data_IF_049718389832
#
_entry.id   IF_049718389832
#
_cell.length_a   1.000
_cell.length_b   1.000
_cell.length_c   1.000
_cell.angle_alpha   90.00
_cell.angle_beta   90.00
_cell.angle_gamma   90.00
#
_symmetry.space_group_name_H-M   'P 1'
#
loop_
_entity.id
_entity.type
_entity.pdbx_description
1 polymer ?
#
# COMPACT_ATOMS: atom_id res chain seq x y z
N UNK A 1 -1.18 32.39 60.59
CA UNK A 1 -2.04 33.10 59.65
C UNK A 1 -0.78 33.13 58.67
N UNK A 2 -0.70 33.29 56.86
CA UNK A 2 -1.39 32.01 56.49
C UNK A 2 -0.66 31.27 55.34
N UNK A 3 -0.72 30.33 54.80
CA UNK A 3 -0.07 29.46 53.98
C UNK A 3 -0.11 29.99 52.60
N UNK A 4 1.09 30.21 52.23
CA UNK A 4 1.48 30.41 50.64
C UNK A 4 1.27 28.74 50.14
N UNK A 5 0.01 28.92 49.01
CA UNK A 5 -0.61 28.21 48.23
C UNK A 5 0.82 27.74 47.14
N UNK A 6 1.43 26.66 46.97
CA UNK A 6 2.55 26.36 45.83
C UNK A 6 1.59 25.68 44.90
N UNK A 7 0.82 25.89 43.85
CA UNK A 7 0.64 25.31 43.08
C UNK A 7 1.20 24.63 41.99
N UNK A 8 1.69 22.88 42.46
CA UNK A 8 2.37 22.53 41.29
C UNK A 8 1.09 21.69 40.31
N UNK A 9 0.61 22.36 39.16
CA UNK A 9 0.41 21.75 37.95
C UNK A 9 1.22 20.16 37.51
N UNK A 10 0.59 19.14 38.01
CA UNK A 10 1.44 17.86 37.37
C UNK A 10 0.51 17.60 36.21
N UNK A 11 1.22 17.74 34.93
CA UNK A 11 0.69 17.47 33.89
C UNK A 11 0.96 16.17 33.68
N UNK A 12 0.26 15.43 33.72
CA UNK A 12 0.03 13.78 33.32
C UNK A 12 0.28 13.85 31.77
N UNK A 13 0.79 13.63 31.27
CA UNK A 13 0.52 13.19 29.77
C UNK A 13 0.64 11.82 29.51
N UNK A 14 -0.56 11.41 29.20
CA UNK A 14 -1.28 10.03 29.24
C UNK A 14 -0.43 10.05 27.90
N UNK A 15 1.08 9.02 27.43
CA UNK A 15 1.44 8.92 26.53
C UNK A 15 0.47 7.55 25.99
N UNK A 16 -0.42 8.14 24.93
CA UNK A 16 -0.60 7.64 23.78
C UNK A 16 0.24 6.82 23.10
N UNK A 17 0.43 5.12 23.16
CA UNK A 17 1.96 4.77 22.09
C UNK A 17 1.43 5.22 20.56
N UNK A 18 1.73 6.32 20.23
CA UNK A 18 2.02 6.51 18.69
C UNK A 18 2.79 5.20 18.68
N UNK A 19 2.16 3.66 17.76
CA UNK A 19 2.77 3.18 17.22
C UNK A 19 3.54 3.74 16.26
N UNK A 20 4.86 4.36 16.19
CA UNK A 20 5.63 4.82 15.17
C UNK A 20 6.36 3.31 14.17
N UNK A 21 6.25 3.17 13.24
CA UNK A 21 6.20 2.82 12.46
C UNK A 21 8.13 3.29 11.98
N UNK A 22 8.80 2.27 11.88
CA UNK A 22 9.56 2.47 11.19
C UNK A 22 9.90 2.83 9.20
N UNK A 23 10.84 3.78 8.98
CA UNK A 23 10.96 3.84 8.20
C UNK A 23 11.05 2.50 7.03
N UNK A 24 11.66 1.88 7.35
CA UNK A 24 12.16 0.28 6.68
C UNK A 24 11.10 -0.11 6.42
N UNK A 25 10.21 -0.75 7.49
CA UNK A 25 8.87 -1.34 7.29
C UNK A 25 7.77 -0.46 6.21
N UNK A 26 7.97 0.94 6.45
CA UNK A 26 7.02 1.26 4.80
C UNK A 26 7.83 1.55 3.83
N UNK A 27 9.19 1.22 3.36
CA UNK A 27 9.77 0.98 2.39
C UNK A 27 9.83 -0.20 1.77
N UNK A 28 9.63 -1.19 2.91
CA UNK A 28 9.59 -2.74 2.72
C UNK A 28 8.17 -3.01 1.89
N UNK A 29 7.61 -2.29 2.43
CA UNK A 29 5.72 -2.42 2.02
C UNK A 29 5.29 -1.73 1.04
N UNK A 30 6.23 -0.65 0.27
CA UNK A 30 6.20 0.00 -0.87
C UNK A 30 6.87 -1.07 -2.11
N UNK A 31 7.87 -1.75 -1.39
CA UNK A 31 8.62 -2.28 -2.45
C UNK A 31 7.88 -3.37 -2.83
N UNK A 32 7.15 -4.47 -1.72
CA UNK A 32 6.40 -5.47 -2.04
C UNK A 32 5.21 -5.41 -2.84
N UNK A 33 4.55 -4.14 -2.34
CA UNK A 33 3.58 -3.80 -3.70
C UNK A 33 3.97 -3.33 -4.97
N UNK A 34 4.94 -2.84 -5.04
CA UNK A 34 5.55 -2.57 -6.27
C UNK A 34 6.37 -4.12 -7.05
N UNK A 35 6.33 -4.55 -6.44
CA UNK A 35 6.54 -6.09 -7.17
C UNK A 35 5.27 -6.71 -7.07
N UNK A 36 4.47 -7.19 -6.47
CA UNK A 36 3.54 -7.95 -6.51
C UNK A 36 2.60 -7.17 -7.55
N UNK A 37 2.69 -5.95 -7.49
CA UNK A 37 1.58 -5.35 -8.80
C UNK A 37 1.95 -5.00 -10.35
N UNK A 38 3.58 -4.80 -10.42
CA UNK A 38 4.65 -5.06 -11.41
C UNK A 38 4.47 -6.13 -12.23
N UNK A 39 4.58 -7.54 -11.48
CA UNK A 39 4.71 -9.00 -11.76
C UNK A 39 3.70 -9.02 -12.32
N UNK A 40 2.42 -9.17 -11.61
CA UNK A 40 1.02 -9.17 -12.04
C UNK A 40 0.84 -8.38 -13.57
N UNK A 41 1.01 -7.10 -13.55
CA UNK A 41 0.83 -6.89 -14.51
C UNK A 41 1.82 -7.46 -16.02
N UNK A 42 2.61 -7.31 -15.43
CA UNK A 42 3.63 -8.10 -16.69
C UNK A 42 3.15 -9.76 -17.11
N UNK A 43 2.68 -10.58 -15.71
CA UNK A 43 1.90 -11.76 -16.39
C UNK A 43 0.75 -11.76 -16.83
N UNK A 44 -0.14 -10.99 -16.83
CA UNK A 44 -1.06 -10.68 -17.71
C UNK A 44 -1.17 -10.09 -18.80
N UNK A 45 0.00 -9.76 -19.11
CA UNK A 45 0.56 -9.10 -20.53
C UNK A 45 0.91 -10.19 -21.49
N UNK A 46 2.00 -10.66 -20.89
CA UNK A 46 2.43 -11.82 -21.61
C UNK A 46 2.59 -12.90 -21.19
N UNK A 47 1.89 -13.57 -20.30
CA UNK A 47 1.45 -14.62 -19.79
C UNK A 47 3.07 -15.58 -19.40
N UNK A 48 4.07 -14.44 -19.12
CA UNK A 48 5.47 -14.96 -18.37
C UNK A 48 5.78 -14.35 -16.83
N UNK A 49 6.31 -14.82 -16.38
CA UNK A 49 7.59 -14.29 -14.94
C UNK A 49 8.65 -13.94 -15.97
N UNK A 50 8.42 -12.19 -16.31
CA UNK A 50 10.43 -11.93 -16.90
C UNK A 50 11.12 -12.03 -15.19
N UNK A 51 10.88 -12.15 -14.34
CA UNK A 51 11.97 -11.68 -13.11
C UNK A 51 11.21 -12.82 -12.84
N UNK A 52 11.33 -14.07 -13.14
CA UNK A 52 10.95 -15.15 -12.28
C UNK A 52 12.08 -15.51 -11.28
N UNK A 53 11.36 -15.46 -9.89
CA UNK A 53 12.38 -15.57 -8.76
C UNK A 53 12.87 -17.40 -8.23
N UNK A 54 12.30 -17.82 -9.18
CA UNK A 54 12.77 -19.44 -9.14
C UNK A 54 11.65 -20.01 -8.69
N UNK A 55 10.37 -19.76 -8.77
CA UNK A 55 9.33 -20.45 -9.01
C UNK A 55 8.99 -21.50 -10.50
N UNK A 56 8.86 -22.45 -9.99
CA UNK A 56 8.82 -23.71 -11.30
C UNK A 56 7.31 -24.15 -11.80
N UNK A 57 7.05 -24.74 -12.47
CA UNK A 57 6.11 -24.64 -13.72
C UNK A 57 4.79 -25.47 -12.93
N UNK A 58 4.82 -25.92 -11.69
CA UNK A 58 3.95 -26.99 -10.56
C UNK A 58 3.44 -25.48 -9.99
N UNK A 59 4.34 -24.69 -9.58
CA UNK A 59 3.95 -24.10 -8.30
C UNK A 59 3.53 -22.26 -8.85
N UNK A 60 3.61 -22.28 -10.28
CA UNK A 60 3.03 -20.64 -10.92
C UNK A 60 1.69 -20.36 -10.51
N UNK A 61 0.35 -21.30 -10.66
CA UNK A 61 -0.61 -21.03 -10.44
C UNK A 61 -1.02 -20.68 -8.99
N UNK A 62 -0.42 -21.45 -8.11
CA UNK A 62 -0.16 -20.83 -6.51
C UNK A 62 0.22 -19.51 -6.37
N UNK A 63 1.78 -19.48 -6.96
CA UNK A 63 2.16 -18.24 -7.06
C UNK A 63 1.54 -16.99 -7.08
N UNK A 64 1.06 -16.93 -8.79
CA UNK A 64 0.07 -16.20 -9.30
C UNK A 64 -1.40 -15.91 -8.37
N UNK A 65 -1.89 -16.78 -7.97
CA UNK A 65 -3.07 -16.72 -6.99
C UNK A 65 -2.63 -15.63 -5.52
N UNK A 66 -1.10 -16.04 -5.03
CA UNK A 66 -0.76 -15.67 -3.70
C UNK A 66 -0.23 -14.39 -4.07
N UNK A 67 -0.22 -13.53 -5.07
CA UNK A 67 0.25 -12.65 -5.81
C UNK A 67 -1.45 -11.34 -5.90
N UNK A 68 -1.87 -11.82 -6.57
CA UNK A 68 -3.94 -11.47 -6.51
C UNK A 68 -4.20 -11.47 -5.41
N UNK A 69 -3.77 -12.48 -4.64
CA UNK A 69 -4.63 -12.33 -3.03
C UNK A 69 -3.71 -10.66 -2.12
N UNK A 70 -2.31 -10.79 -2.05
CA UNK A 70 -2.23 -9.70 -1.71
C UNK A 70 -1.99 -8.63 -2.76
N UNK A 71 -1.71 -8.69 -3.78
CA UNK A 71 -2.37 -7.03 -4.15
C UNK A 71 -4.12 -6.54 -3.97
N UNK A 72 -5.12 -7.47 -3.78
CA UNK A 72 -5.60 -7.05 -3.09
C UNK A 72 -5.75 -6.32 -1.81
N UNK A 73 -5.46 -7.45 -0.91
CA UNK A 73 -4.68 -6.73 0.47
C UNK A 73 -4.28 -5.06 0.46
N UNK A 74 -3.35 -5.31 -0.93
CA UNK A 74 -2.61 -4.14 -0.15
C UNK A 74 -3.50 -2.89 -0.81
N UNK A 75 -4.55 -3.20 -1.86
CA UNK A 75 -5.08 -2.58 -2.73
C UNK A 75 -6.73 -1.87 -1.89
N UNK A 76 -7.11 -2.37 -1.22
CA UNK A 76 -8.04 -2.63 -0.08
C UNK A 76 -8.20 -1.10 0.09
N UNK A 77 -9.71 0.04 -0.67
CA UNK A 77 -9.22 1.19 -0.09
C UNK A 77 -9.30 2.25 -1.17
N UNK A 78 -7.92 1.71 -2.46
CA UNK A 78 -8.26 2.24 -3.32
C UNK A 78 -7.91 1.56 -5.15
N UNK A 79 -8.41 0.15 -4.55
CA UNK A 79 -8.58 -0.33 -6.05
C UNK A 79 -9.70 -0.08 -6.92
N UNK A 80 -10.23 -0.49 -8.13
CA UNK A 80 -11.30 0.12 -8.62
C UNK A 80 -12.89 -0.35 -8.65
N UNK A 81 -12.91 -0.82 -7.38
CA UNK A 81 -14.09 -1.40 -6.70
C UNK A 81 -14.17 -0.27 -5.66
N UNK A 82 -13.52 0.74 -5.66
CA UNK A 82 -13.02 1.42 -3.85
C UNK A 82 -14.05 2.46 -3.75
N UNK A 83 -14.76 3.21 -2.66
CA UNK A 83 -14.98 4.91 -2.87
C UNK A 83 -14.28 5.67 -3.60
N UNK A 84 -13.23 5.35 -3.26
CA UNK A 84 -12.26 6.39 -4.16
C UNK A 84 -12.82 6.19 -5.66
N UNK A 85 -12.20 5.34 -5.96
CA UNK A 85 -12.36 4.83 -8.06
C UNK A 85 -13.87 5.01 -8.30
N UNK A 86 -15.17 4.60 -7.16
CA UNK A 86 -16.30 5.30 -7.99
C UNK A 86 -16.73 6.58 -7.70
N UNK A 87 -16.45 7.56 -6.63
CA UNK A 87 -16.81 8.72 -7.06
C UNK A 87 -15.78 9.33 -8.30
N UNK A 88 -14.18 8.60 -8.64
CA UNK A 88 -13.69 9.58 -9.65
C UNK A 88 -14.73 9.13 -10.94
N UNK A 89 -15.42 7.58 -11.13
CA UNK A 89 -15.52 7.56 -12.52
C UNK A 89 -16.97 7.59 -12.62
N UNK A 90 -17.75 7.97 -11.46
CA UNK A 90 -19.07 8.29 -11.74
C UNK A 90 -19.31 10.03 -12.61
N UNK A 91 -19.90 9.60 -13.69
CA UNK A 91 -20.19 10.61 -14.89
C UNK A 91 -21.02 12.00 -13.98
N UNK A 92 -21.71 11.70 -13.01
CA UNK A 92 -22.46 12.67 -12.82
C UNK A 92 -21.34 13.71 -12.15
N UNK A 93 -20.33 13.67 -11.64
CA UNK A 93 -19.00 14.13 -11.03
C UNK A 93 -18.26 14.81 -12.29
N UNK A 94 -18.79 14.73 -13.56
CA UNK A 94 -17.80 14.67 -14.81
C UNK A 94 -18.11 16.30 -15.07
N UNK A 95 -18.97 17.23 -14.45
CA UNK A 95 -18.52 18.69 -14.09
C UNK A 95 -17.63 20.06 -13.27
N UNK A 96 -16.76 18.97 -12.47
CA UNK A 96 -15.96 19.03 -11.14
C UNK A 96 -14.70 19.07 -12.57
N UNK A 97 -13.65 20.16 -12.49
CA UNK A 97 -12.38 19.99 -12.91
C UNK A 97 -11.56 18.45 -12.20
N UNK A 98 -10.62 18.15 -13.11
CA UNK A 98 -10.26 17.18 -12.56
C UNK A 98 -9.24 16.97 -11.59
N UNK A 99 -9.06 18.47 -11.21
CA UNK A 99 -8.14 18.42 -9.84
C UNK A 99 -8.82 18.56 -8.79
N UNK A 100 -10.67 19.17 -8.64
CA UNK A 100 -11.37 19.17 -7.63
C UNK A 100 -11.73 17.47 -7.21
N UNK A 101 -12.10 16.81 -8.66
CA UNK A 101 -12.19 15.67 -8.78
C UNK A 101 -11.25 14.62 -8.04
N UNK A 102 -9.91 14.67 -8.26
CA UNK A 102 -8.90 13.69 -7.67
C UNK A 102 -8.80 14.43 -6.22
N UNK A 103 -8.91 15.42 -5.95
CA UNK A 103 -8.76 16.08 -4.33
C UNK A 103 -9.87 15.35 -3.10
N UNK A 104 -11.18 14.90 -3.91
CA UNK A 104 -12.41 14.91 -3.46
C UNK A 104 -12.14 12.92 -3.44
N UNK A 105 -11.92 12.71 -4.46
CA UNK A 105 -11.67 11.16 -4.09
C UNK A 105 -10.63 10.74 -3.45
N UNK A 106 -9.44 11.68 -3.43
CA UNK A 106 -8.39 10.80 -2.64
C UNK A 106 -8.62 10.89 -0.99
N UNK A 107 -9.79 12.26 -0.77
CA UNK A 107 -10.49 12.42 0.23
C UNK A 107 -11.30 10.85 0.98
N UNK A 108 -11.37 10.11 0.17
CA UNK A 108 -11.85 8.99 0.39
C UNK A 108 -11.23 7.52 1.00
N UNK A 109 -10.25 8.05 0.84
CA UNK A 109 -9.12 7.19 1.15
C UNK A 109 -8.98 6.90 2.88
N UNK A 110 -9.04 5.80 4.26
CA UNK A 110 -8.43 6.10 4.81
C UNK A 110 -7.05 6.97 5.39
N UNK A 111 -7.37 7.60 6.64
CA UNK A 111 -6.30 8.48 7.08
C UNK A 111 -4.96 8.04 6.95
N UNK A 112 -3.75 8.30 6.91
CA UNK A 112 -2.81 8.26 6.40
C UNK A 112 -2.40 7.10 7.53
N UNK A 113 -2.31 7.46 8.83
CA UNK A 113 -1.41 6.13 9.95
C UNK A 113 -2.41 5.25 9.88
N UNK A 114 -3.95 5.17 9.39
CA UNK A 114 -4.49 3.34 9.12
C UNK A 114 -3.82 2.81 8.04
N UNK A 115 -3.88 3.71 6.83
CA UNK A 115 -3.08 3.10 5.46
C UNK A 115 -1.86 2.35 5.90
N UNK A 116 -0.86 3.48 7.02
CA UNK A 116 0.57 2.86 7.49
C UNK A 116 0.81 1.41 7.60
N UNK A 117 -0.13 1.48 9.10
CA UNK A 117 0.04 0.37 9.61
C UNK A 117 -1.07 -0.85 8.61
N UNK A 118 -1.97 -0.73 7.90
CA UNK A 118 -2.29 -1.60 7.21
C UNK A 118 -1.01 -2.28 5.70
N UNK A 119 -0.40 -1.26 5.46
CA UNK A 119 0.45 -1.55 4.44
C UNK A 119 1.55 -2.69 5.26
N UNK A 120 2.06 -2.33 6.18
CA UNK A 120 2.98 -2.70 7.01
C UNK A 120 2.36 -4.50 7.63
N UNK A 121 1.23 -4.21 7.73
CA UNK A 121 0.41 -5.81 8.09
C UNK A 121 0.17 -7.02 7.03
N UNK A 122 -0.02 -6.36 5.90
CA UNK A 122 -0.37 -7.18 4.74
C UNK A 122 1.18 -7.51 4.11
N UNK A 123 2.68 -6.26 4.57
CA UNK A 123 3.89 -7.04 3.61
C UNK A 123 4.36 -7.83 4.95
N UNK A 124 4.31 -8.03 6.35
CA UNK A 124 4.43 -8.93 6.66
C UNK A 124 3.88 -10.24 6.67
N UNK A 125 2.58 -10.57 6.40
CA UNK A 125 1.44 -11.07 6.10
C UNK A 125 2.34 -11.72 4.97
N UNK A 126 2.34 -11.07 3.79
CA UNK A 126 2.61 -11.76 2.66
C UNK A 126 4.30 -12.30 2.89
N UNK A 127 4.98 -11.54 3.06
CA UNK A 127 6.65 -12.36 3.22
C UNK A 127 6.41 -13.67 4.37
N UNK A 128 5.47 -13.64 5.28
CA UNK A 128 4.94 -14.50 6.10
C UNK A 128 4.65 -16.13 5.16
N UNK A 129 4.13 -15.42 4.60
CA UNK A 129 3.32 -16.57 3.53
C UNK A 129 3.99 -17.20 2.70
N UNK A 130 4.88 -15.98 1.77
CA UNK A 130 5.86 -16.37 0.93
C UNK A 130 7.10 -17.48 1.71
N UNK A 131 7.36 -17.50 2.91
CA UNK A 131 8.12 -18.36 2.94
C UNK A 131 7.77 -19.77 3.59
N UNK A 132 6.51 -19.63 3.29
CA UNK A 132 5.74 -20.83 4.33
C UNK A 132 5.05 -22.21 3.45
N UNK A 133 4.84 -21.00 2.36
CA UNK A 133 4.53 -22.21 1.03
C UNK A 133 5.53 -21.94 -0.17
N UNK A 134 6.26 -21.47 0.04
CA UNK A 134 7.53 -21.32 -1.31
C UNK A 134 8.89 -21.64 -0.61
N UNK A 135 9.16 -21.20 0.77
CA UNK A 135 10.28 -21.72 1.30
C UNK A 135 10.78 -20.14 1.21
N UNK A 136 12.07 -20.01 2.36
CA UNK A 136 12.69 -18.96 2.49
C UNK A 136 13.99 -18.45 1.18
N UNK A 137 14.05 -19.36 0.33
CA UNK A 137 15.27 -19.26 -0.95
C UNK A 137 13.76 -18.23 -1.67
N UNK A 138 12.65 -18.20 -1.82
CA UNK A 138 12.03 -17.64 -2.90
C UNK A 138 11.64 -16.13 -2.07
N UNK A 139 11.50 -16.17 -1.07
CA UNK A 139 11.64 -14.91 0.10
C UNK A 139 12.49 -14.10 -0.59
N UNK A 140 13.93 -14.74 -0.30
CA UNK A 140 15.15 -14.30 -0.40
C UNK A 140 15.40 -13.34 -1.90
N UNK A 141 14.79 -14.36 -2.42
CA UNK A 141 15.01 -13.64 -4.20
C UNK A 141 14.21 -12.66 -4.69
N UNK A 142 12.93 -12.29 -4.02
CA UNK A 142 11.98 -12.14 -3.90
C UNK A 142 12.05 -10.53 -3.47
N UNK A 143 12.89 -10.46 -2.37
CA UNK A 143 13.78 -9.80 -1.63
C UNK A 143 14.36 -8.44 -2.09
N UNK A 144 15.54 -9.57 -3.31
CA UNK A 144 16.30 -9.56 -4.42
C UNK A 144 15.72 -8.48 -5.12
N UNK A 145 14.73 -8.78 -6.02
CA UNK A 145 14.01 -8.70 -7.45
C UNK A 145 13.50 -7.33 -6.99
N UNK A 146 12.59 -7.07 -5.60
CA UNK A 146 11.70 -5.94 -5.55
C UNK A 146 12.45 -4.92 -5.28
N UNK A 147 13.44 -4.70 -5.14
CA UNK A 147 14.68 -3.31 -4.72
C UNK A 147 14.34 -2.63 -6.40
N UNK A 148 14.16 -3.49 -7.19
CA UNK A 148 14.33 -3.07 -8.87
C UNK A 148 12.93 -3.08 -9.92
N UNK A 149 12.24 -3.10 -8.55
CA UNK A 149 10.65 -3.62 -8.95
C UNK A 149 10.00 -2.30 -9.30
N UNK A 150 9.80 -1.59 -10.97
CA UNK A 150 9.32 -0.35 -11.15
C UNK A 150 7.68 -0.73 -11.90
N UNK A 151 6.92 0.25 -10.69
CA UNK A 151 5.50 -0.27 -10.91
C UNK A 151 4.98 1.64 -11.30
N UNK A 152 4.26 1.52 -11.94
CA UNK A 152 3.06 2.58 -12.54
C UNK A 152 2.34 2.97 -10.94
N UNK A 153 1.68 1.61 -10.53
CA UNK A 153 1.15 2.03 -9.03
C UNK A 153 2.10 1.93 -7.94
N UNK A 154 1.50 2.97 -6.91
CA UNK A 154 2.32 2.69 -5.93
C UNK A 154 1.36 2.93 -4.39
N UNK A 155 1.89 3.08 -3.30
CA UNK A 155 1.11 2.73 -2.30
C UNK A 155 0.84 4.79 -1.84
N UNK A 156 -0.83 4.95 -1.54
CA UNK A 156 -0.61 6.73 -1.72
C UNK A 156 -0.35 6.73 -0.16
N UNK A 157 1.23 7.95 -0.53
CA UNK A 157 1.73 8.90 0.84
C UNK A 157 1.09 9.91 1.18
N UNK A 158 1.34 10.67 2.44
CA UNK A 158 1.15 11.87 2.35
C UNK A 158 2.05 13.30 1.49
N UNK A 159 2.91 12.20 1.21
CA UNK A 159 4.33 13.16 0.02
C UNK A 159 3.38 13.63 -1.35
N UNK A 160 2.39 12.65 -1.93
CA UNK A 160 1.48 13.27 -2.92
C UNK A 160 1.23 14.32 -3.05
N UNK A 161 2.33 15.56 -4.29
CA UNK A 161 1.25 16.51 -4.73
C UNK A 161 -0.10 16.52 -5.48
N UNK A 162 -0.51 17.52 -6.09
CA UNK A 162 -1.66 17.63 -7.02
C UNK A 162 -1.35 16.62 -7.80
N UNK A 163 -0.40 16.72 -8.92
CA UNK A 163 -0.16 16.02 -10.06
C UNK A 163 0.05 14.28 -9.67
N UNK A 164 0.32 14.02 -8.53
CA UNK A 164 1.01 12.90 -8.12
C UNK A 164 -0.48 12.13 -7.73
N UNK A 165 -1.44 12.79 -7.38
CA UNK A 165 -2.89 12.38 -6.50
C UNK A 165 -2.99 12.34 -8.02
N UNK A 166 -3.44 12.46 -8.94
CA UNK A 166 -4.30 13.11 -10.08
C UNK A 166 -3.66 11.13 -10.94
N UNK A 167 -2.00 11.61 -10.84
CA UNK A 167 -1.70 10.25 -11.66
C UNK A 167 -1.82 8.93 -11.11
N UNK A 168 -1.68 8.82 -9.26
CA UNK A 168 -2.48 7.99 -8.71
C UNK A 168 -3.81 7.43 -8.64
N UNK A 169 -4.38 8.01 -8.92
CA UNK A 169 -6.22 7.77 -8.97
C UNK A 169 -6.21 7.26 -10.48
N UNK A 170 -5.75 8.00 -11.38
CA UNK A 170 -5.79 7.58 -12.91
C UNK A 170 -5.09 5.93 -13.45
N UNK A 171 -4.34 5.98 -12.19
CA UNK A 171 -3.86 4.23 -12.50
C UNK A 171 -4.50 3.23 -11.34
N UNK A 172 -5.10 3.62 -10.73
CA UNK A 172 -5.58 2.72 -9.90
C UNK A 172 -6.89 2.68 -10.19
N UNK A 173 -7.73 2.97 -10.74
CA UNK A 173 -8.76 3.34 -11.16
C UNK A 173 -9.92 3.18 -12.80
N UNK A 174 -8.47 1.98 -13.39
CA UNK A 174 -8.36 1.66 -14.45
C UNK A 174 -9.59 0.23 -14.65
#
# INVERSE_FOLDING_TARGET
MNARYLFLIFLVTIAFPLHSHSQSSIESAEASFRYVHSTLSTFRDTGRLVNNPGVDGSDLEAFIELLDFYYEQFSSGFNSDSAMCRFYRDPDNGRMTIEERAEISFSLLRELPDRIERYITVDEDFQNELADEFGTFLLDNINQIKIDSLSNQQLPSSEFDEAAVISFIDSACI
#
